data_IF_113923039640
#
_entry.id   IF_113923039640
#
_cell.length_a   1.000
_cell.length_b   1.000
_cell.length_c   1.000
_cell.angle_alpha   90.00
_cell.angle_beta   90.00
_cell.angle_gamma   90.00
#
_symmetry.space_group_name_H-M   'P 1'
#
loop_
_entity.id
_entity.type
_entity.pdbx_description
1 polymer ?
#
# COMPACT_ATOMS: atom_id res chain seq x y z
N UNK A 1 6.08 10.56 -7.01
CA UNK A 1 4.68 9.69 -7.80
C UNK A 1 4.27 10.63 -9.01
N UNK A 2 4.41 9.50 -9.90
CA UNK A 2 3.40 10.04 -11.03
C UNK A 2 2.21 9.32 -10.98
N UNK A 3 1.37 10.39 -11.65
CA UNK A 3 -0.38 10.30 -11.54
C UNK A 3 -0.38 9.23 -12.87
N UNK A 4 -0.64 7.78 -12.12
CA UNK A 4 -1.00 6.61 -13.46
C UNK A 4 -2.77 7.37 -13.44
N UNK A 5 -3.25 6.66 -14.31
CA UNK A 5 -4.85 6.82 -14.53
C UNK A 5 -5.44 5.61 -13.70
N UNK A 6 -4.87 4.72 -12.95
CA UNK A 6 -5.27 3.66 -11.74
C UNK A 6 -5.43 4.44 -10.78
N UNK A 7 -4.50 5.39 -10.53
CA UNK A 7 -3.52 6.08 -8.73
C UNK A 7 -2.35 6.80 -9.31
N UNK A 8 -2.10 7.05 -7.74
CA UNK A 8 -0.84 7.40 -7.35
C UNK A 8 -0.08 6.25 -7.41
N UNK A 9 0.81 6.14 -8.30
CA UNK A 9 2.21 5.26 -8.09
C UNK A 9 2.90 5.65 -7.29
N UNK A 10 3.19 4.59 -6.43
CA UNK A 10 4.49 5.01 -5.66
C UNK A 10 5.22 3.90 -5.79
N UNK A 11 6.31 4.55 -6.76
CA UNK A 11 7.65 3.88 -7.34
C UNK A 11 9.13 3.58 -6.02
N UNK A 12 8.52 3.73 -4.98
CA UNK A 12 9.19 3.07 -4.14
C UNK A 12 9.36 1.60 -4.25
N UNK A 13 10.18 0.91 -4.41
CA UNK A 13 10.89 -0.18 -4.43
C UNK A 13 11.52 -0.69 -2.73
N UNK A 14 10.48 -0.59 -2.24
CA UNK A 14 10.60 -0.52 -0.56
C UNK A 14 10.28 -2.29 -0.51
N UNK A 15 11.49 -2.88 0.31
CA UNK A 15 11.30 -4.43 0.92
C UNK A 15 10.28 -4.07 1.71
N UNK A 16 10.11 -5.46 2.44
CA UNK A 16 8.76 -5.64 3.58
C UNK A 16 9.22 -5.37 4.64
N UNK A 17 11.16 -5.15 4.67
CA UNK A 17 11.38 -4.75 6.09
C UNK A 17 11.47 -3.60 6.42
N UNK A 18 12.42 -2.83 5.25
CA UNK A 18 12.11 -1.43 5.36
C UNK A 18 10.34 -0.44 5.52
N UNK A 19 9.33 -1.10 5.03
CA UNK A 19 8.51 -0.92 5.57
C UNK A 19 7.49 -0.83 6.65
N UNK A 20 8.85 -2.20 7.37
CA UNK A 20 7.99 -2.81 8.91
C UNK A 20 8.38 -1.94 9.44
N UNK A 21 9.97 -1.22 9.16
CA UNK A 21 11.14 -0.47 10.18
C UNK A 21 10.52 0.74 9.83
N UNK A 22 10.25 1.61 9.30
CA UNK A 22 9.42 2.51 8.82
C UNK A 22 8.01 2.85 9.98
N UNK A 23 6.97 1.67 9.65
CA UNK A 23 5.87 1.60 10.56
C UNK A 23 6.02 1.15 11.96
N UNK A 24 7.07 0.78 12.29
CA UNK A 24 7.15 -0.04 13.76
C UNK A 24 6.39 -0.93 13.66
N UNK A 25 6.07 -1.75 12.86
CA UNK A 25 5.47 -3.46 12.92
C UNK A 25 6.30 -4.20 12.24
N UNK A 26 6.08 -5.50 12.57
CA UNK A 26 6.48 -6.45 12.25
C UNK A 26 6.31 -6.73 10.46
N UNK A 27 7.50 -7.91 9.95
CA UNK A 27 7.42 -7.83 8.20
C UNK A 27 6.51 -8.76 8.20
N UNK A 28 5.79 -9.53 9.08
CA UNK A 28 4.66 -10.36 9.00
C UNK A 28 3.14 -9.51 8.90
N UNK A 29 3.31 -8.75 9.92
CA UNK A 29 1.89 -7.63 9.98
C UNK A 29 1.88 -7.23 8.62
N UNK A 30 3.14 -6.00 8.31
CA UNK A 30 2.78 -5.71 7.02
C UNK A 30 2.61 -6.44 6.00
N UNK A 31 3.32 -7.97 6.07
CA UNK A 31 2.87 -8.50 4.62
C UNK A 31 1.01 -8.77 4.53
N UNK A 32 0.52 -9.04 5.98
CA UNK A 32 -0.77 -9.57 5.95
C UNK A 32 -1.50 -8.17 6.05
N UNK A 33 -1.40 -7.19 6.06
CA UNK A 33 -1.91 -5.56 5.99
C UNK A 33 -1.52 -5.55 4.18
N UNK A 34 -1.01 -5.76 3.87
CA UNK A 34 -0.41 -5.24 2.14
C UNK A 34 -1.92 -6.65 1.63
N UNK A 35 -1.58 -7.70 2.51
CA UNK A 35 -2.69 -8.45 1.33
C UNK A 35 -4.04 -8.28 1.80
N UNK A 36 -4.21 -7.50 2.62
CA UNK A 36 -5.88 -7.02 2.84
C UNK A 36 -6.10 -5.89 1.96
N UNK A 37 -5.17 -5.16 1.70
CA UNK A 37 -5.42 -3.87 0.69
C UNK A 37 -5.35 -4.39 -0.16
N UNK A 38 -4.60 -5.13 -0.87
CA UNK A 38 -4.62 -6.04 -2.75
C UNK A 38 -5.96 -6.56 -2.81
N UNK A 39 -6.62 -7.21 -1.77
CA UNK A 39 -8.09 -7.53 -1.94
C UNK A 39 -9.09 -6.56 -1.69
N UNK A 40 -9.23 -5.52 -1.11
CA UNK A 40 -9.89 -4.62 -0.75
C UNK A 40 -10.07 -3.54 -2.08
N UNK A 41 -8.73 -3.66 -2.96
CA UNK A 41 -8.28 -3.41 -4.31
C UNK A 41 -8.11 -1.62 -3.84
N UNK A 42 -7.12 -1.53 -2.49
CA UNK A 42 -6.75 -0.09 -1.98
C UNK A 42 -5.41 0.08 -2.98
N UNK A 43 -4.69 -1.08 -2.87
CA UNK A 43 -3.64 -1.35 -3.73
C UNK A 43 -3.56 -2.19 -4.82
N UNK A 44 -2.77 -2.10 -6.27
CA UNK A 44 -2.48 -2.63 -6.65
C UNK A 44 -1.14 -3.01 -6.90
N UNK A 45 -0.45 -4.55 -7.33
CA UNK A 45 0.89 -4.95 -7.37
C UNK A 45 1.11 -5.24 -8.91
N UNK A 46 2.23 -4.71 -9.11
CA UNK A 46 3.11 -4.66 -10.46
C UNK A 46 4.30 -5.21 -10.42
N UNK A 47 4.76 -6.87 -9.89
CA UNK A 47 6.24 -6.93 -9.48
C UNK A 47 6.23 -6.31 -8.26
N UNK A 48 7.66 -5.23 -8.39
CA UNK A 48 8.10 -4.87 -7.32
C UNK A 48 7.21 -3.41 -6.51
N UNK A 49 6.32 -2.89 -7.26
CA UNK A 49 6.06 -1.47 -7.81
C UNK A 49 4.37 -1.97 -6.59
N UNK A 50 4.02 -1.14 -6.03
CA UNK A 50 3.02 -0.88 -5.28
C UNK A 50 1.79 0.36 -6.42
N UNK A 51 0.84 0.31 -6.90
CA UNK A 51 -0.10 1.33 -7.29
C UNK A 51 -1.16 1.78 -6.08
N UNK A 52 -1.10 2.87 -5.41
CA UNK A 52 -2.48 3.23 -4.32
C UNK A 52 -2.83 4.08 -5.07
N UNK A 53 -4.57 3.16 -5.21
CA UNK A 53 -5.37 4.25 -5.17
C UNK A 53 -6.11 5.38 -4.33
N UNK A 54 -5.65 6.44 -4.76
CA UNK A 54 -6.27 7.84 -3.32
C UNK A 54 -7.71 7.77 -3.13
N UNK A 55 -8.53 7.47 -3.83
CA UNK A 55 -9.86 7.32 -3.36
C UNK A 55 -10.45 6.24 -2.18
N UNK A 56 -9.78 5.03 -2.29
CA UNK A 56 -9.86 3.97 -1.85
C UNK A 56 -9.01 4.60 -0.13
N UNK A 57 -7.53 4.88 -0.46
CA UNK A 57 -7.48 4.67 0.48
C UNK A 57 -7.58 5.64 1.18
N UNK A 58 -8.49 6.77 0.99
CA UNK A 58 -9.00 7.97 1.72
C UNK A 58 -10.26 7.48 2.72
N UNK A 59 -11.02 6.69 2.12
CA UNK A 59 -11.93 5.47 2.64
C UNK A 59 -11.92 5.00 3.38
N UNK A 60 -10.39 4.37 3.96
CA UNK A 60 -9.99 3.35 4.61
C UNK A 60 -9.50 4.28 5.69
N UNK A 61 -8.69 5.92 5.47
CA UNK A 61 -8.26 6.44 6.46
C UNK A 61 -9.47 7.69 6.91
N UNK A 62 -10.12 7.75 6.49
CA UNK A 62 -11.88 8.52 6.98
C UNK A 62 -12.21 7.06 8.10
N UNK A 63 -12.55 5.42 7.75
CA UNK A 63 -13.18 4.77 8.19
C UNK A 63 -12.89 4.23 9.73
N UNK A 64 -11.20 3.97 9.80
CA UNK A 64 -10.80 3.85 10.58
C UNK A 64 -10.67 4.71 11.57
N UNK A 65 -11.43 4.43 12.95
CA UNK A 65 -11.41 5.65 14.25
C UNK A 65 -9.93 5.80 14.59
#
# INVERSE_FOLDING_TARGET
GSDDSRGTLIGLAISHETLASIVGASRQQVTEYLNEFDREKIILREGRRIIVNPKNLRRVIESRP
#
